data_IF_757609520038
#
_entry.id   IF_757609520038
#
_cell.length_a   1.000
_cell.length_b   1.000
_cell.length_c   1.000
_cell.angle_alpha   90.00
_cell.angle_beta   90.00
_cell.angle_gamma   90.00
#
_symmetry.space_group_name_H-M   'P 1'
#
loop_
_entity.id
_entity.type
_entity.pdbx_description
1 polymer ?
#
# COMPACT_ATOMS: atom_id res chain seq x y z
N UNK A 1 -14.91 14.80 13.79
CA UNK A 1 -14.53 13.45 12.57
C UNK A 1 -13.69 13.04 12.64
N UNK A 2 -13.24 11.92 12.75
CA UNK A 2 -12.17 11.37 12.40
C UNK A 2 -11.96 11.03 11.03
N UNK A 3 -11.02 12.10 10.17
CA UNK A 3 -10.83 11.44 9.01
C UNK A 3 -10.05 10.03 8.89
N UNK A 4 -10.65 9.50 7.82
CA UNK A 4 -10.55 8.02 8.12
C UNK A 4 -8.35 8.25 7.49
N UNK A 5 -7.79 7.23 8.43
CA UNK A 5 -6.16 7.68 8.39
C UNK A 5 -5.36 7.33 6.91
N UNK A 6 -4.85 8.30 6.90
CA UNK A 6 -4.13 8.19 5.57
C UNK A 6 -3.45 6.93 5.16
N UNK A 7 -3.02 6.00 6.04
CA UNK A 7 -2.72 4.85 5.80
C UNK A 7 -3.86 3.89 5.20
N UNK A 8 -4.93 3.96 5.34
CA UNK A 8 -6.23 3.16 5.14
C UNK A 8 -6.50 3.59 3.57
N UNK A 9 -6.23 4.90 3.03
CA UNK A 9 -6.29 5.57 1.97
C UNK A 9 -5.15 5.02 0.63
N UNK A 10 -3.70 4.84 1.54
CA UNK A 10 -2.95 4.57 0.85
C UNK A 10 -3.40 2.98 0.71
N UNK A 11 -3.28 2.12 1.59
CA UNK A 11 -3.84 0.52 1.23
C UNK A 11 -5.13 0.53 0.46
N UNK A 12 -5.90 0.97 0.33
CA UNK A 12 -7.21 0.57 -0.71
C UNK A 12 -6.68 1.25 -2.33
N UNK A 13 -5.65 2.44 -2.28
CA UNK A 13 -5.53 2.86 -3.40
C UNK A 13 -4.30 1.72 -4.28
N UNK A 14 -3.75 1.05 -3.38
CA UNK A 14 -2.44 0.14 -4.11
C UNK A 14 -3.39 -1.20 -4.43
N UNK A 15 -4.19 -1.10 -3.60
CA UNK A 15 -5.28 -2.50 -3.63
C UNK A 15 -5.94 -2.68 -4.90
N UNK A 16 -6.82 -1.39 -5.14
CA UNK A 16 -7.10 -1.07 -6.61
C UNK A 16 -6.08 -1.06 -7.80
N UNK A 17 -4.81 -0.18 -7.79
CA UNK A 17 -3.63 -0.75 -8.68
C UNK A 17 -3.32 -2.16 -9.08
N UNK A 18 -3.66 -2.59 -8.16
CA UNK A 18 -3.16 -4.66 -8.08
C UNK A 18 -4.38 -5.30 -8.76
N UNK A 19 -5.37 -4.75 -8.61
CA UNK A 19 -6.79 -4.93 -9.14
C UNK A 19 -6.41 -4.71 -10.96
N UNK A 20 -6.62 -3.70 -11.13
CA UNK A 20 -5.86 -3.24 -12.33
C UNK A 20 -4.97 -4.16 -13.42
N UNK A 21 -3.66 -4.19 -12.22
CA UNK A 21 -2.16 -4.84 -12.56
C UNK A 21 -1.83 -5.37 -12.04
N UNK A 22 -2.19 -6.91 -11.79
CA UNK A 22 -1.85 -7.32 -10.67
C UNK A 22 -0.31 -8.03 -10.88
N UNK A 23 0.71 -8.02 -11.75
CA UNK A 23 2.06 -7.91 -12.23
C UNK A 23 2.46 -6.54 -11.80
N UNK A 24 1.90 -5.41 -11.10
CA UNK A 24 2.65 -4.60 -10.69
C UNK A 24 3.64 -4.42 -9.46
N UNK A 25 5.06 -3.87 -9.42
CA UNK A 25 5.73 -3.96 -8.58
C UNK A 25 5.37 -3.44 -7.44
N UNK A 26 4.50 -4.11 -6.17
CA UNK A 26 4.48 -3.42 -4.83
C UNK A 26 5.01 -2.66 -4.20
N UNK A 27 6.69 -2.46 -4.72
CA UNK A 27 7.31 -1.65 -4.04
C UNK A 27 7.21 -0.58 -4.34
N UNK A 28 7.06 0.19 -5.66
CA UNK A 28 6.59 1.06 -6.56
C UNK A 28 5.25 1.67 -6.06
N UNK A 29 4.53 0.66 -5.82
CA UNK A 29 2.76 1.30 -5.40
C UNK A 29 2.92 1.51 -3.80
N UNK A 30 3.40 1.44 -3.27
CA UNK A 30 4.20 1.54 -1.35
C UNK A 30 4.32 3.33 -1.59
N UNK A 31 5.97 3.17 -2.31
CA UNK A 31 6.59 4.83 -2.77
C UNK A 31 5.17 5.68 -3.33
N UNK A 32 4.82 4.95 -3.92
CA UNK A 32 3.83 6.31 -4.58
C UNK A 32 2.52 6.71 -3.39
N UNK A 33 2.22 5.41 -2.85
CA UNK A 33 1.28 5.74 -1.81
C UNK A 33 1.98 6.60 -0.73
N UNK A 34 2.83 6.53 -0.48
CA UNK A 34 3.92 7.43 0.78
C UNK A 34 3.75 8.47 0.28
N UNK A 35 3.95 8.93 -0.84
CA UNK A 35 3.90 10.51 -0.91
C UNK A 35 2.45 11.15 -1.48
N UNK A 36 1.76 10.30 -2.18
CA UNK A 36 0.56 10.67 -2.71
C UNK A 36 -0.34 11.29 -0.92
N UNK A 37 -0.19 10.36 -0.04
CA UNK A 37 -0.81 10.29 1.32
C UNK A 37 0.10 10.85 2.61
N UNK A 38 1.18 11.24 2.13
CA UNK A 38 2.36 12.17 2.95
C UNK A 38 2.29 11.08 3.93
N UNK A 39 2.48 9.80 3.78
CA UNK A 39 2.51 8.64 4.64
C UNK A 39 4.25 8.99 5.47
N UNK A 40 4.10 8.37 6.94
CA UNK A 40 5.31 8.58 8.05
C UNK A 40 5.88 7.30 7.07
N UNK A 41 7.56 7.07 6.96
CA UNK A 41 8.44 6.68 7.39
C UNK A 41 8.12 4.85 7.88
N UNK A 42 7.38 5.21 8.71
CA UNK A 42 6.68 4.07 9.97
C UNK A 42 5.68 3.47 9.25
N UNK A 43 4.47 3.94 8.36
CA UNK A 43 3.28 3.62 7.48
C UNK A 43 4.09 3.31 6.14
N UNK A 44 4.84 3.52 5.55
CA UNK A 44 5.29 2.75 4.57
C UNK A 44 5.90 1.60 4.69
N UNK A 45 6.80 1.48 5.93
CA UNK A 45 7.49 0.25 6.60
C UNK A 45 6.29 -0.94 6.07
N UNK A 46 5.03 -0.38 7.15
CA UNK A 46 3.95 -1.11 7.44
C UNK A 46 2.90 -1.79 6.35
N UNK A 47 2.92 -0.89 5.11
CA UNK A 47 2.47 -1.07 4.25
C UNK A 47 3.81 -2.37 2.90
N UNK A 48 5.05 -1.77 3.31
CA UNK A 48 5.72 -3.04 2.49
C UNK A 48 5.58 -4.31 3.33
N UNK A 49 5.64 -4.39 4.92
CA UNK A 49 5.79 -5.27 5.32
C UNK A 49 3.89 -6.54 4.92
N UNK A 50 2.91 -5.99 5.39
CA UNK A 50 1.98 -5.87 4.69
C UNK A 50 1.40 -6.71 3.40
N UNK A 51 2.31 -6.03 2.28
CA UNK A 51 1.87 -6.72 0.85
C UNK A 51 2.56 -7.22 0.30
N UNK A 52 4.13 -7.93 1.29
CA UNK A 52 5.11 -8.51 1.20
C UNK A 52 4.49 -10.13 1.83
N UNK A 53 4.01 -10.04 3.14
CA UNK A 53 3.02 -10.91 3.49
C UNK A 53 1.84 -11.84 2.67
N UNK A 54 0.66 -11.05 2.13
CA UNK A 54 0.17 -11.13 1.33
C UNK A 54 0.36 -11.76 0.27
N UNK A 55 1.84 -11.60 -0.54
CA UNK A 55 2.72 -12.12 -1.70
C UNK A 55 2.74 -14.03 -1.20
N UNK A 56 3.15 -13.87 0.15
CA UNK A 56 3.76 -15.48 0.52
C UNK A 56 2.38 -16.48 1.05
N UNK A 57 1.20 -16.21 0.53
CA UNK A 57 -0.31 -17.31 0.78
C UNK A 57 -0.95 -18.04 -0.75
N UNK A 58 0.20 -16.91 -1.47
CA UNK A 58 -0.58 -17.64 -3.00
C UNK A 58 0.77 -18.28 -3.33
N UNK A 59 0.70 -19.36 -3.11
CA UNK A 59 2.03 -20.28 -3.61
C UNK A 59 1.08 -22.00 -3.41
#
# INVERSE_FOLDING_TARGET
MAGEAPIKQAVKWIDDQLHDDPRADRMKLVDQAARRFDLSPLDAEFLIRHLTERGRGAG
#
